data_IF_035034005132
#
_entry.id   IF_035034005132
#
_cell.length_a   1.000
_cell.length_b   1.000
_cell.length_c   1.000
_cell.angle_alpha   90.00
_cell.angle_beta   90.00
_cell.angle_gamma   90.00
#
_symmetry.space_group_name_H-M   'P 1'
#
loop_
_entity.id
_entity.type
_entity.pdbx_description
1 polymer ?
#
# COMPACT_ATOMS: atom_id res chain seq x y z
N UNK A 1 13.96 -7.53 6.10
CA UNK A 1 12.91 -7.01 5.28
C UNK A 1 13.27 -6.21 4.13
N UNK A 2 12.19 -5.96 3.45
CA UNK A 2 12.35 -5.30 2.44
C UNK A 2 11.17 -4.05 1.92
N UNK A 3 11.26 -3.00 1.74
CA UNK A 3 10.93 -1.56 0.62
C UNK A 3 10.15 -1.68 -0.17
N UNK A 4 8.79 -1.18 -0.38
CA UNK A 4 8.58 -1.01 -1.82
C UNK A 4 7.61 -0.04 -1.52
N UNK A 5 7.91 1.17 -2.79
CA UNK A 5 6.76 2.26 -2.70
C UNK A 5 6.07 2.42 -4.22
N UNK A 6 4.82 2.56 -3.68
CA UNK A 6 3.62 2.43 -5.03
C UNK A 6 2.88 4.03 -5.05
N UNK A 7 2.97 4.74 -6.21
CA UNK A 7 2.24 5.85 -6.30
C UNK A 7 0.52 5.08 -6.87
N UNK A 8 -0.58 5.44 -6.16
CA UNK A 8 -1.85 5.38 -6.21
C UNK A 8 -2.50 6.59 -6.65
N UNK A 9 -3.33 6.09 -7.54
CA UNK A 9 -4.03 7.95 -7.99
C UNK A 9 -5.62 7.43 -6.93
N UNK A 10 -5.36 8.56 -6.11
CA UNK A 10 -6.42 8.35 -5.04
C UNK A 10 -7.69 9.23 -5.23
N UNK A 11 -8.99 7.86 -5.38
CA UNK A 11 -10.73 8.25 -4.79
C UNK A 11 -10.72 8.10 -3.43
N UNK A 12 -11.70 8.60 -2.73
CA UNK A 12 -11.60 8.72 -1.50
C UNK A 12 -12.08 7.23 -1.14
N UNK A 13 -12.54 6.02 -1.82
CA UNK A 13 -12.36 4.81 -1.46
C UNK A 13 -10.90 3.99 -1.09
N UNK A 14 -10.16 4.52 -1.61
CA UNK A 14 -9.08 3.59 -1.82
C UNK A 14 -7.95 3.81 -0.45
N UNK A 15 -8.53 4.73 0.40
CA UNK A 15 -7.36 4.84 1.72
C UNK A 15 -8.15 3.73 3.02
N UNK A 16 -9.33 3.84 3.06
CA UNK A 16 -9.62 2.67 4.34
C UNK A 16 -8.90 1.22 3.63
N UNK A 17 -9.26 1.56 2.44
CA UNK A 17 -9.23 0.07 1.80
C UNK A 17 -7.44 -0.52 1.75
N UNK A 18 -7.15 0.23 1.46
CA UNK A 18 -5.27 -0.03 1.65
C UNK A 18 -4.70 -0.17 2.93
N UNK A 19 -5.23 0.39 4.21
CA UNK A 19 -4.70 0.24 5.30
C UNK A 19 -5.89 -1.32 6.13
N UNK A 20 -6.60 -1.71 5.82
CA UNK A 20 -7.23 -2.71 5.65
C UNK A 20 -6.43 -4.31 4.92
N UNK A 21 -6.20 -3.78 3.69
CA UNK A 21 -5.22 -4.77 3.02
C UNK A 21 -4.17 -5.49 3.90
N UNK A 22 -3.35 -4.47 4.74
CA UNK A 22 -2.40 -4.35 5.42
C UNK A 22 -2.01 -4.76 6.83
N UNK A 23 -3.02 -3.87 7.26
CA UNK A 23 -3.40 -4.95 8.57
C UNK A 23 -3.39 -6.41 8.85
N UNK A 24 -3.37 -6.79 8.26
CA UNK A 24 -3.51 -8.98 7.61
C UNK A 24 -2.06 -8.90 7.88
N UNK A 25 -1.17 -8.49 7.73
CA UNK A 25 0.23 -8.58 7.45
C UNK A 25 1.29 -7.89 8.67
N UNK A 26 2.40 -8.36 8.79
CA UNK A 26 3.28 -7.99 9.60
C UNK A 26 4.53 -6.88 8.76
N UNK A 27 3.81 -5.64 8.46
CA UNK A 27 3.93 -4.94 7.81
C UNK A 27 3.92 -3.31 8.25
N UNK A 28 4.58 -2.48 8.04
CA UNK A 28 4.93 -1.12 8.19
C UNK A 28 4.33 -0.30 6.55
N UNK A 29 3.78 0.69 7.01
CA UNK A 29 2.65 1.39 6.19
C UNK A 29 2.75 2.90 6.47
N UNK A 30 3.66 3.89 5.42
CA UNK A 30 3.41 5.05 5.42
C UNK A 30 2.60 5.47 4.14
N UNK A 31 1.99 6.47 4.72
CA UNK A 31 0.62 6.99 3.21
C UNK A 31 1.50 8.20 2.98
N UNK A 32 1.58 9.14 1.69
CA UNK A 32 1.56 10.47 1.69
C UNK A 32 1.10 11.05 1.13
N UNK A 33 0.52 11.74 0.90
CA UNK A 33 -0.10 12.99 -0.13
C UNK A 33 0.99 13.17 -1.21
N UNK A 34 1.10 13.16 -2.27
CA UNK A 34 2.33 13.85 -2.98
C UNK A 34 1.81 14.92 -3.51
N UNK A 35 0.20 14.76 -4.73
CA UNK A 35 -0.45 15.39 -5.25
C UNK A 35 -2.12 15.40 -5.35
N UNK A 36 -2.96 16.05 -5.75
CA UNK A 36 -4.03 16.55 -5.31
C UNK A 36 -4.90 15.38 -5.44
N UNK A 37 -4.71 14.07 -6.23
CA UNK A 37 -5.12 13.02 -6.44
C UNK A 37 -4.04 11.88 -6.09
N UNK A 38 -3.39 12.02 -5.80
CA UNK A 38 -2.08 11.03 -5.96
C UNK A 38 -1.81 10.61 -4.25
N UNK A 39 -1.14 9.22 -4.11
CA UNK A 39 -0.90 8.50 -2.57
C UNK A 39 0.77 8.28 -3.13
N UNK A 40 1.55 8.40 -2.51
CA UNK A 40 2.81 7.68 -1.93
C UNK A 40 2.48 6.58 -0.94
N UNK A 41 2.59 4.93 -1.41
CA UNK A 41 2.34 4.06 -0.09
C UNK A 41 3.57 3.19 -0.50
N UNK A 42 4.11 3.51 1.10
CA UNK A 42 5.50 2.82 1.28
C UNK A 42 4.92 1.28 2.04
N UNK A 43 5.45 0.40 1.64
CA UNK A 43 5.43 -0.59 2.40
C UNK A 43 6.78 -1.17 2.62
N UNK A 44 7.11 -1.33 4.14
CA UNK A 44 8.24 -2.52 4.59
C UNK A 44 7.38 -3.62 5.19
N UNK A 45 7.78 -4.91 4.23
CA UNK A 45 7.49 -6.50 4.78
C UNK A 45 8.59 -7.09 4.67
N UNK A 46 8.22 -8.39 5.27
CA UNK A 46 9.20 -9.67 4.16
C UNK A 46 9.11 -9.84 3.33
N UNK A 47 10.05 -10.65 2.23
CA UNK A 47 9.95 -10.94 0.55
C UNK A 47 9.28 -12.07 0.42
N UNK A 48 8.81 -13.18 1.69
CA UNK A 48 7.47 -13.76 1.25
C UNK A 48 6.55 -13.19 0.80
N UNK A 49 6.26 -11.93 1.72
CA UNK A 49 4.93 -11.35 2.18
C UNK A 49 4.18 -10.37 0.56
N UNK A 50 5.36 -10.09 0.45
CA UNK A 50 5.32 -8.64 -0.92
C UNK A 50 4.87 -9.51 -1.62
N UNK A 51 4.64 -10.69 -2.31
CA UNK A 51 3.50 -10.96 -2.85
C UNK A 51 2.60 -11.55 -3.08
N UNK A 52 1.99 -11.50 -2.28
CA UNK A 52 0.57 -11.46 -1.51
C UNK A 52 0.07 -10.01 -1.47
N UNK A 53 0.83 -9.11 -0.41
CA UNK A 53 0.74 -7.74 -0.36
C UNK A 53 0.40 -7.37 -2.04
N UNK A 54 1.38 -7.23 -2.86
CA UNK A 54 1.29 -6.96 -4.29
C UNK A 54 0.03 -7.51 -4.66
N UNK A 55 -0.95 -8.48 -4.74
CA UNK A 55 -1.77 -8.83 -5.40
C UNK A 55 -3.04 -8.77 -4.73
N UNK A 56 -2.94 -8.11 -3.46
CA UNK A 56 -4.18 -7.70 -3.04
C UNK A 56 -4.15 -6.17 -3.48
N UNK A 57 -3.32 -5.45 -3.94
CA UNK A 57 -2.89 -4.01 -4.12
C UNK A 57 -3.54 -4.15 -5.64
N UNK A 58 -3.03 -5.10 -6.03
CA UNK A 58 -3.30 -5.10 -7.55
C UNK A 58 -4.97 -4.77 -8.17
N UNK A 59 -5.99 -5.05 -7.54
CA UNK A 59 -7.46 -4.37 -7.57
C UNK A 59 -7.44 -2.58 -6.87
N UNK A 60 -6.51 -2.25 -6.76
CA UNK A 60 -6.51 -0.97 -6.40
C UNK A 60 -5.71 0.21 -7.13
N UNK A 61 -4.24 -0.43 -7.13
CA UNK A 61 -3.56 -0.05 -8.30
C UNK A 61 -3.67 0.16 -9.81
#
# INVERSE_FOLDING_TARGET
MIKKVYYIECTNENNETIENIINDFICFVEIEPIEMNYLEVEIVCRKEDLKDIENRLKDII
#
